data_IF_267390541015
#
_entry.id   IF_267390541015
#
_cell.length_a   1.000
_cell.length_b   1.000
_cell.length_c   1.000
_cell.angle_alpha   90.00
_cell.angle_beta   90.00
_cell.angle_gamma   90.00
#
_symmetry.space_group_name_H-M   'P 1'
#
loop_
_entity.id
_entity.type
_entity.pdbx_description
1 polymer ?
#
# COMPACT_ATOMS: atom_id res chain seq x y z
N UNK A 1 -53.59 61.65 -32.04
CA UNK A 1 -52.23 61.41 -32.38
C UNK A 1 -51.51 61.33 -30.86
N UNK A 2 -51.44 59.89 -30.50
CA UNK A 2 -50.77 59.68 -28.81
C UNK A 2 -49.37 59.97 -28.86
N UNK A 3 -49.27 60.22 -28.06
CA UNK A 3 -47.97 60.09 -27.44
C UNK A 3 -47.82 58.51 -26.30
N UNK A 4 -46.99 58.02 -26.38
CA UNK A 4 -46.95 56.86 -25.28
C UNK A 4 -45.04 57.15 -25.61
N UNK A 5 -44.71 57.36 -24.12
CA UNK A 5 -43.41 57.66 -23.85
C UNK A 5 -42.34 55.96 -23.46
N UNK A 6 -41.28 56.44 -24.45
CA UNK A 6 -40.49 55.16 -23.60
C UNK A 6 -39.30 55.25 -22.84
N UNK A 7 -39.94 54.16 -21.82
CA UNK A 7 -39.47 54.46 -20.77
C UNK A 7 -37.73 53.55 -20.39
N UNK A 8 -37.05 54.18 -19.73
CA UNK A 8 -36.06 54.06 -18.84
C UNK A 8 -35.86 52.44 -18.56
N UNK A 9 -34.92 51.37 -18.56
CA UNK A 9 -34.54 50.21 -18.05
C UNK A 9 -33.11 50.09 -18.89
N UNK A 10 -31.76 50.66 -18.04
CA UNK A 10 -30.66 50.28 -17.86
C UNK A 10 -30.05 49.50 -17.17
N UNK A 11 -30.74 48.41 -16.91
CA UNK A 11 -30.91 47.47 -16.19
C UNK A 11 -29.48 46.64 -15.73
N UNK A 12 -28.59 47.07 -15.35
CA UNK A 12 -28.12 46.31 -14.18
C UNK A 12 -27.22 44.41 -14.74
N UNK A 13 -26.51 44.62 -15.32
CA UNK A 13 -25.88 43.34 -16.02
C UNK A 13 -24.43 43.13 -15.94
N UNK A 14 -24.05 43.11 -14.45
CA UNK A 14 -22.49 43.51 -14.20
C UNK A 14 -22.33 42.90 -12.71
N UNK A 15 -22.77 41.53 -12.80
CA UNK A 15 -22.36 40.81 -11.51
C UNK A 15 -22.84 39.88 -11.38
N UNK A 16 -21.43 38.44 -11.84
CA UNK A 16 -22.22 37.23 -11.74
C UNK A 16 -20.92 36.32 -11.90
N UNK A 17 -19.43 36.85 -12.25
CA UNK A 17 -18.75 36.34 -12.40
C UNK A 17 -17.09 36.21 -11.38
N UNK A 18 -17.79 35.98 -9.84
CA UNK A 18 -17.15 35.26 -9.05
C UNK A 18 -17.66 34.42 -8.65
N UNK A 19 -17.61 33.15 -9.83
CA UNK A 19 -18.02 31.81 -9.41
C UNK A 19 -16.71 31.27 -8.42
N UNK A 20 -17.11 31.44 -7.19
CA UNK A 20 -15.68 31.20 -6.55
C UNK A 20 -15.23 29.71 -6.76
N UNK A 21 -13.88 29.69 -7.28
CA UNK A 21 -12.81 28.89 -7.33
C UNK A 21 -12.58 28.55 -5.83
N UNK A 22 -13.76 27.60 -5.89
CA UNK A 22 -13.46 26.54 -4.55
C UNK A 22 -12.33 25.39 -4.55
N UNK A 23 -11.03 26.27 -4.65
CA UNK A 23 -9.70 25.19 -4.30
C UNK A 23 -9.75 23.82 -3.99
N UNK A 24 -10.61 22.99 -4.05
CA UNK A 24 -10.82 21.98 -3.61
C UNK A 24 -9.12 21.74 -3.38
N UNK A 25 -8.24 21.67 -2.20
CA UNK A 25 -6.98 20.92 -1.97
C UNK A 25 -7.06 19.66 -2.44
N UNK A 26 -5.95 19.10 -3.28
CA UNK A 26 -5.27 17.79 -3.20
C UNK A 26 -6.51 16.93 -2.35
N UNK A 27 -7.38 15.82 -2.90
CA UNK A 27 -8.25 14.88 -1.99
C UNK A 27 -6.77 13.92 -1.19
N UNK A 28 -7.58 13.70 -0.04
CA UNK A 28 -5.62 12.83 0.55
C UNK A 28 -5.95 11.81 0.33
N UNK A 29 -4.75 11.25 -0.31
CA UNK A 29 -4.85 9.64 -1.14
C UNK A 29 -4.83 8.60 0.46
N UNK A 30 -5.98 7.59 0.08
CA UNK A 30 -6.75 6.72 1.16
C UNK A 30 -5.65 6.10 2.05
N UNK A 31 -5.35 5.62 2.73
CA UNK A 31 -4.39 5.10 4.08
C UNK A 31 -4.36 3.33 3.37
N UNK A 32 -4.77 3.04 2.16
CA UNK A 32 -4.71 1.73 2.03
C UNK A 32 -3.59 1.69 0.49
N UNK A 33 -3.83 2.79 -0.30
CA UNK A 33 -3.56 3.60 -1.37
C UNK A 33 -2.16 3.84 -1.67
N UNK A 34 -0.91 3.43 -2.22
CA UNK A 34 0.17 3.90 -2.73
C UNK A 34 0.16 3.99 -4.07
N UNK A 35 0.89 5.45 -4.83
CA UNK A 35 0.98 6.14 -5.79
C UNK A 35 2.62 5.19 -5.83
N UNK A 36 3.53 4.84 -6.82
CA UNK A 36 4.55 4.56 -7.12
C UNK A 36 4.82 4.38 -8.68
N UNK A 37 6.04 5.33 -9.52
CA UNK A 37 5.90 4.69 -10.88
C UNK A 37 7.21 3.90 -10.96
N UNK A 38 8.15 3.22 -9.57
CA UNK A 38 9.11 2.37 -10.02
C UNK A 38 8.68 1.22 -9.60
N UNK A 39 7.35 1.13 -8.40
CA UNK A 39 6.82 -0.40 -8.26
C UNK A 39 6.49 0.10 -6.93
N UNK A 40 6.17 -1.37 -6.14
CA UNK A 40 6.04 -1.19 -5.08
C UNK A 40 6.89 -2.52 -3.96
N UNK A 41 7.66 -1.86 -2.79
CA UNK A 41 8.49 -2.40 -2.14
C UNK A 41 7.44 -2.97 -0.45
N UNK A 42 8.00 -4.12 -0.50
CA UNK A 42 7.47 -4.78 0.57
C UNK A 42 8.33 -5.61 1.55
N UNK A 43 8.61 -5.05 2.57
CA UNK A 43 9.84 -5.03 3.62
C UNK A 43 9.18 -6.20 4.76
N UNK A 44 9.46 -6.95 5.25
CA UNK A 44 9.38 -8.02 6.36
C UNK A 44 10.22 -8.23 7.40
N UNK A 45 10.12 -7.33 8.74
CA UNK A 45 10.82 -7.49 9.64
C UNK A 45 10.09 -8.10 10.89
N UNK A 46 10.90 -9.20 11.33
CA UNK A 46 10.15 -9.70 12.62
C UNK A 46 10.99 -9.29 13.91
N UNK A 47 9.79 -9.89 15.45
CA UNK A 47 10.79 -9.07 16.85
C UNK A 47 10.66 -10.68 17.54
N UNK A 48 11.51 -11.24 18.17
CA UNK A 48 10.91 -12.16 19.16
C UNK A 48 11.28 -11.54 21.03
N UNK A 49 10.63 -10.19 20.69
CA UNK A 49 11.18 -9.65 22.24
C UNK A 49 12.97 -9.33 22.31
N UNK A 50 13.82 -9.85 21.77
CA UNK A 50 14.88 -9.40 21.76
C UNK A 50 15.89 -8.38 20.81
N UNK A 51 16.70 -8.45 20.62
CA UNK A 51 17.80 -7.61 19.52
C UNK A 51 17.41 -8.35 17.99
N UNK A 52 18.00 -8.06 17.01
CA UNK A 52 17.59 -8.42 16.09
C UNK A 52 18.07 -9.23 15.82
N UNK A 53 19.67 -9.59 16.18
CA UNK A 53 20.12 -10.60 16.36
C UNK A 53 19.74 -12.35 17.17
N UNK A 54 18.91 -12.06 17.84
CA UNK A 54 17.77 -12.88 18.68
C UNK A 54 16.70 -13.38 17.35
N UNK A 55 16.07 -12.19 17.22
CA UNK A 55 15.04 -12.73 16.19
C UNK A 55 15.55 -13.36 14.99
N UNK A 56 16.52 -13.34 14.08
CA UNK A 56 16.76 -13.90 13.40
C UNK A 56 17.40 -15.40 13.68
N UNK A 57 18.09 -15.40 14.98
CA UNK A 57 18.32 -16.80 15.42
C UNK A 57 17.04 -17.98 15.83
N UNK A 58 16.25 -17.36 16.31
CA UNK A 58 15.12 -17.75 16.97
C UNK A 58 13.83 -17.52 16.13
N UNK A 59 14.05 -17.28 15.13
CA UNK A 59 12.55 -17.81 13.78
C UNK A 59 13.12 -17.18 12.63
N UNK A 60 13.00 -17.83 11.53
CA UNK A 60 13.29 -17.43 9.90
C UNK A 60 12.09 -17.61 9.51
N UNK A 61 11.82 -16.41 9.09
CA UNK A 61 10.21 -16.39 8.21
C UNK A 61 11.13 -15.83 6.85
N UNK A 62 9.82 -16.32 5.81
CA UNK A 62 9.88 -15.87 4.42
C UNK A 62 8.76 -15.41 4.01
N UNK A 63 9.30 -14.56 2.96
CA UNK A 63 8.13 -13.88 2.22
C UNK A 63 7.94 -13.68 1.00
N UNK A 64 6.81 -13.97 0.18
CA UNK A 64 6.48 -14.98 -0.77
C UNK A 64 5.55 -13.55 -1.53
N UNK A 65 5.67 -13.24 -2.67
CA UNK A 65 5.10 -12.64 -3.43
C UNK A 65 4.40 -13.52 -4.80
N UNK A 66 2.99 -13.89 -4.79
CA UNK A 66 2.39 -14.43 -5.89
C UNK A 66 1.45 -13.71 -6.78
N UNK A 67 1.02 -14.39 -7.85
CA UNK A 67 -0.08 -13.84 -8.46
C UNK A 67 -1.03 -15.00 -9.53
N UNK A 68 -2.15 -14.64 -9.25
CA UNK A 68 -2.81 -16.09 -9.70
C UNK A 68 -2.59 -17.68 -8.99
N UNK A 69 -2.16 -17.44 -7.66
CA UNK A 69 -1.54 -18.72 -6.93
C UNK A 69 -0.25 -19.31 -7.74
N UNK A 70 0.57 -18.65 -8.67
CA UNK A 70 2.03 -19.13 -9.04
C UNK A 70 2.98 -17.82 -7.89
N UNK A 71 3.89 -17.95 -7.68
CA UNK A 71 5.03 -17.13 -7.18
C UNK A 71 5.46 -16.62 -8.42
N UNK A 72 5.90 -15.07 -8.06
CA UNK A 72 6.58 -14.26 -8.99
C UNK A 72 8.07 -13.70 -8.44
N UNK A 73 8.05 -13.64 -7.05
CA UNK A 73 9.29 -13.39 -6.30
C UNK A 73 9.10 -13.93 -4.99
N UNK A 74 10.50 -13.80 -4.37
CA UNK A 74 10.27 -14.51 -2.90
C UNK A 74 11.75 -13.90 -2.63
N UNK A 75 11.37 -13.70 -1.09
CA UNK A 75 12.92 -13.65 -0.46
C UNK A 75 12.94 -14.72 0.88
N UNK A 76 13.87 -15.37 1.09
CA UNK A 76 13.64 -16.64 2.00
C UNK A 76 15.29 -16.51 2.97
N UNK A 77 15.58 -15.51 3.49
CA UNK A 77 17.23 -15.71 4.05
C UNK A 77 17.43 -15.91 5.16
N UNK A 78 17.90 -16.93 5.61
CA UNK A 78 18.15 -17.53 6.83
C UNK A 78 18.69 -16.75 8.23
N UNK A 79 19.29 -15.50 7.78
CA UNK A 79 20.01 -14.62 8.45
C UNK A 79 19.73 -13.08 8.47
N UNK A 80 18.88 -12.41 7.63
CA UNK A 80 18.48 -11.26 7.26
C UNK A 80 16.83 -11.10 7.07
N UNK A 81 16.53 -9.95 7.44
CA UNK A 81 14.39 -9.47 7.17
C UNK A 81 14.43 -9.55 5.67
N UNK A 82 13.68 -10.25 5.28
CA UNK A 82 13.08 -10.43 3.90
C UNK A 82 12.64 -9.27 3.05
N UNK A 83 13.05 -8.91 1.46
CA UNK A 83 12.17 -8.07 0.74
C UNK A 83 11.81 -8.62 -0.96
N UNK A 84 10.47 -7.63 -1.07
CA UNK A 84 9.90 -8.10 -2.08
C UNK A 84 9.73 -7.00 -2.72
N UNK A 85 9.68 -7.01 -4.14
CA UNK A 85 8.88 -6.15 -4.94
C UNK A 85 8.27 -6.26 -6.07
N UNK A 86 7.30 -5.48 -6.27
CA UNK A 86 6.52 -5.75 -7.50
C UNK A 86 6.60 -4.15 -8.23
N UNK A 87 7.83 -4.76 -9.68
CA UNK A 87 8.43 -4.05 -10.47
C UNK A 87 7.43 -2.94 -10.91
N UNK A 88 7.54 -2.67 -11.44
CA UNK A 88 6.80 -1.30 -12.41
C UNK A 88 6.43 -1.58 -13.67
N UNK A 89 7.14 -2.98 -14.25
CA UNK A 89 7.19 -3.40 -15.47
C UNK A 89 6.64 -4.77 -15.32
N UNK A 90 5.97 -5.10 -14.21
CA UNK A 90 4.95 -5.95 -13.61
C UNK A 90 3.59 -5.80 -14.20
N UNK A 91 2.86 -6.57 -14.87
CA UNK A 91 1.29 -6.36 -15.65
C UNK A 91 0.19 -6.01 -14.11
N UNK A 92 -0.59 -5.50 -14.72
CA UNK A 92 -1.89 -4.80 -13.76
C UNK A 92 -2.59 -6.45 -13.09
N UNK A 93 -3.28 -5.99 -11.99
CA UNK A 93 -3.69 -7.02 -11.50
C UNK A 93 -3.46 -7.66 -10.16
N UNK A 94 -4.31 -8.37 -9.79
CA UNK A 94 -4.64 -9.23 -8.26
C UNK A 94 -2.89 -9.93 -7.91
N UNK A 95 -2.29 -9.70 -6.70
CA UNK A 95 -1.15 -9.80 -6.31
C UNK A 95 -1.36 -10.11 -4.73
N UNK A 96 -0.67 -11.30 -4.19
CA UNK A 96 -0.82 -11.90 -3.01
C UNK A 96 1.04 -11.75 -2.22
N UNK A 97 0.40 -11.26 -1.23
CA UNK A 97 2.09 -11.52 0.02
C UNK A 97 1.42 -12.38 1.04
N UNK A 98 2.53 -13.53 1.10
CA UNK A 98 2.46 -14.34 1.97
C UNK A 98 3.84 -14.71 2.97
N UNK A 99 3.27 -14.50 4.33
CA UNK A 99 4.18 -15.01 5.25
C UNK A 99 4.27 -16.55 5.29
N UNK A 100 5.54 -17.05 5.54
CA UNK A 100 5.60 -18.21 5.94
C UNK A 100 6.42 -18.54 7.11
N UNK A 101 6.19 -18.76 8.42
CA UNK A 101 6.74 -19.35 9.16
C UNK A 101 7.74 -20.54 9.08
N UNK A 102 9.38 -20.84 8.34
CA UNK A 102 9.62 -21.79 7.82
C UNK A 102 10.34 -22.50 9.31
N UNK A 103 10.47 -21.64 9.91
CA UNK A 103 10.73 -21.94 11.43
C UNK A 103 11.04 -20.96 12.70
N UNK A 104 9.78 -21.43 13.41
CA UNK A 104 9.59 -20.32 14.49
C UNK A 104 9.56 -20.56 16.03
N UNK A 105 11.31 -20.62 16.77
CA UNK A 105 11.33 -21.40 17.79
C UNK A 105 10.61 -20.36 19.03
N UNK A 106 10.37 -18.99 19.13
CA UNK A 106 9.58 -18.72 19.62
C UNK A 106 8.47 -17.63 19.47
N UNK A 107 7.04 -17.48 20.00
CA UNK A 107 6.55 -16.04 19.61
C UNK A 107 7.33 -15.32 18.87
N UNK A 108 6.66 -14.83 17.30
CA UNK A 108 7.50 -14.06 16.48
C UNK A 108 6.07 -13.00 16.59
N UNK A 109 6.73 -11.94 16.77
CA UNK A 109 5.62 -10.70 15.81
C UNK A 109 6.40 -10.02 14.62
N UNK A 110 5.60 -10.16 13.44
CA UNK A 110 6.36 -9.71 12.32
C UNK A 110 5.55 -8.52 11.84
N UNK A 111 6.19 -7.37 10.77
CA UNK A 111 5.56 -6.14 10.57
C UNK A 111 6.02 -6.05 8.77
N UNK A 112 5.10 -6.05 8.05
CA UNK A 112 5.40 -5.81 6.73
C UNK A 112 5.60 -4.16 6.60
N UNK A 113 6.27 -3.63 5.89
CA UNK A 113 5.91 -2.26 5.64
C UNK A 113 6.33 -2.42 4.23
N UNK A 114 4.76 -1.89 3.44
CA UNK A 114 4.79 -1.59 2.56
C UNK A 114 4.70 0.18 1.58
N UNK A 115 5.70 0.27 0.60
CA UNK A 115 6.16 1.72 0.34
C UNK A 115 6.43 1.56 -0.94
N UNK A 116 6.24 2.47 -1.75
CA UNK A 116 6.74 2.85 -3.32
C UNK A 116 8.23 2.94 -2.97
N UNK A 117 9.09 2.25 -4.23
CA UNK A 117 9.80 2.08 -4.25
C UNK A 117 10.94 3.48 -4.99
N UNK A 118 10.41 4.15 -5.20
CA UNK A 118 10.59 5.61 -5.55
C UNK A 118 10.37 6.86 -4.34
N UNK A 119 10.36 6.45 -3.33
CA UNK A 119 9.72 6.74 -1.96
C UNK A 119 8.32 7.03 -1.50
N UNK A 120 7.76 7.44 -0.49
CA UNK A 120 6.57 7.63 0.01
C UNK A 120 6.56 7.39 1.14
N UNK A 121 5.19 7.36 1.88
CA UNK A 121 4.60 7.05 3.11
C UNK A 121 4.93 5.53 3.51
N UNK A 122 5.46 4.99 4.84
CA UNK A 122 5.54 3.48 5.00
C UNK A 122 4.42 3.39 5.29
N UNK A 123 3.38 2.17 5.08
CA UNK A 123 2.49 1.54 5.68
C UNK A 123 2.76 0.21 6.21
N UNK A 124 2.44 0.35 7.57
CA UNK A 124 2.92 -1.05 8.39
C UNK A 124 1.22 -2.03 8.67
N UNK A 125 1.99 -3.06 8.34
CA UNK A 125 0.61 -4.42 8.68
C UNK A 125 1.32 -4.98 9.63
N UNK A 126 0.76 -5.67 10.35
CA UNK A 126 1.13 -6.65 11.53
C UNK A 126 0.72 -8.12 11.61
N UNK A 127 1.31 -8.70 11.98
CA UNK A 127 0.80 -10.58 12.28
C UNK A 127 1.80 -11.00 13.47
N UNK A 128 1.39 -12.29 13.44
CA UNK A 128 2.06 -12.93 14.66
C UNK A 128 2.59 -14.75 14.10
N UNK A 129 3.29 -15.36 14.76
CA UNK A 129 3.39 -17.03 14.55
C UNK A 129 3.73 -17.22 16.02
N UNK A 130 3.50 -18.38 16.46
CA UNK A 130 3.32 -18.87 17.41
C UNK A 130 4.87 -19.47 17.79
N UNK A 131 5.14 -20.07 18.86
CA UNK A 131 6.30 -21.09 19.24
C UNK A 131 5.89 -22.41 18.70
N UNK A 132 7.21 -22.95 17.90
CA UNK A 132 6.61 -24.02 17.17
C UNK A 132 6.12 -24.42 16.30
N UNK A 133 5.89 -23.03 15.30
CA UNK A 133 5.14 -22.58 14.20
C UNK A 133 6.28 -22.93 12.96
N UNK A 134 5.75 -24.00 12.01
CA UNK A 134 6.94 -24.65 11.08
C UNK A 134 5.99 -24.83 9.56
N UNK A 135 6.62 -24.41 8.70
CA UNK A 135 6.03 -24.20 6.95
C UNK A 135 5.19 -24.09 7.33
N UNK A 136 4.23 -23.17 8.04
CA UNK A 136 3.21 -22.65 8.19
C UNK A 136 3.23 -21.18 7.21
N UNK A 137 2.54 -21.32 5.99
CA UNK A 137 2.55 -20.11 5.12
C UNK A 137 0.82 -19.69 5.23
N UNK A 138 0.84 -18.28 5.83
CA UNK A 138 -0.62 -17.58 5.84
C UNK A 138 -0.40 -16.63 4.20
N UNK A 139 -1.40 -16.38 3.88
CA UNK A 139 -1.85 -15.13 2.72
C UNK A 139 -2.44 -14.14 3.63
N UNK A 140 -1.42 -12.88 3.48
CA UNK A 140 -1.36 -12.10 4.69
C UNK A 140 -2.43 -10.59 3.91
N UNK A 141 -1.40 -9.82 2.79
CA UNK A 141 -2.44 -9.14 1.96
C UNK A 141 -2.32 -9.21 0.66
N UNK A 142 -3.60 -8.94 0.07
CA UNK A 142 -3.80 -8.53 -1.74
C UNK A 142 -3.85 -7.14 -1.69
N UNK A 143 -2.78 -7.14 -3.01
CA UNK A 143 -2.50 -6.14 -3.49
C UNK A 143 -2.80 -6.46 -4.90
N UNK A 144 -3.94 -4.90 -5.27
CA UNK A 144 -4.29 -4.64 -6.77
C UNK A 144 -3.26 -3.45 -7.31
N UNK A 145 -2.72 -3.97 -8.26
CA UNK A 145 -1.87 -2.97 -8.91
C UNK A 145 -3.09 -2.55 -10.49
N UNK A 146 -2.95 -1.14 -10.54
CA UNK A 146 -3.76 -0.48 -11.87
C UNK A 146 -2.61 0.43 -12.36
N UNK A 147 -1.54 0.58 -13.32
CA UNK A 147 -0.87 1.36 -13.68
C UNK A 147 -0.12 1.73 -12.23
N UNK A 148 0.30 2.83 -11.81
CA UNK A 148 1.35 3.60 -11.17
C UNK A 148 0.43 3.15 -9.49
N UNK A 149 -1.07 2.61 -9.36
CA UNK A 149 -1.90 2.68 -8.16
C UNK A 149 -1.51 1.54 -7.83
N UNK A 150 -1.33 1.45 -6.72
CA UNK A 150 -1.35 -0.27 -5.86
C UNK A 150 -2.30 0.06 -4.65
N UNK A 151 -3.55 -0.71 -4.62
CA UNK A 151 -4.44 -1.00 -3.48
C UNK A 151 -4.23 -2.31 -2.43
N UNK A 152 -3.73 -2.23 -1.27
CA UNK A 152 -3.86 -3.04 -0.34
C UNK A 152 -4.67 -3.17 0.35
N UNK A 153 -5.23 -4.70 0.75
CA UNK A 153 -5.85 -4.85 1.75
C UNK A 153 -5.72 -5.95 2.11
N UNK A 154 -5.90 -6.35 3.53
CA UNK A 154 -5.73 -7.47 4.56
C UNK A 154 -6.52 -8.68 4.14
N UNK A 155 -6.06 -9.98 4.17
CA UNK A 155 -7.11 -11.20 3.73
C UNK A 155 -7.95 -11.20 5.61
#
# INVERSE_FOLDING_TARGET
>A
MNYIKSTLYAGLLLCLFFLTACGDGPEPVPANVVNSTNGLRIDLEWTTGGTTSDAVNNSDLDLYLTKGGTEVSNSTSSGSFEVVRIQDVYADGEYTIAVEAFNATKKTNYTLYVKGDDEGELKPYTGEFLAGDRYLKVNFLKIKKAGSTYTITEY
#
